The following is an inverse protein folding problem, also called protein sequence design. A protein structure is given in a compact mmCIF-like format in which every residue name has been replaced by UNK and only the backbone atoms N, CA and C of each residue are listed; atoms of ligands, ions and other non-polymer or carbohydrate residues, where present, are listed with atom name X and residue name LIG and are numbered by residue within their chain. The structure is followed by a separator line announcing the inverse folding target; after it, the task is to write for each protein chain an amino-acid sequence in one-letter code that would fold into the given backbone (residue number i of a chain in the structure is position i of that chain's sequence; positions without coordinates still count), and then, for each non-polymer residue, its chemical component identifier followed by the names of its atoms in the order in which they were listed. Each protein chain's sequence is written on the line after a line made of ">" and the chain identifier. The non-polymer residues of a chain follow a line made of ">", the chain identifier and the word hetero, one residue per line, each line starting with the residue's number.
data_IF_528896228120
#
_entry.id   IF_528896228120
#
_cell.length_a   1.000
_cell.length_b   1.000
_cell.length_c   1.000
_cell.angle_alpha   90.00
_cell.angle_beta   90.00
_cell.angle_gamma   90.00
#
_symmetry.space_group_name_H-M   'P 1'
#
loop_
_entity.id
_entity.type
_entity.pdbx_description
1 polymer ?
#
# COMPACT_ATOMS: atom_id res chain seq x y z
N UNK A 1 30.75 -60.81 -27.84
CA UNK A 1 29.72 -59.98 -28.82
C UNK A 1 28.86 -60.06 -27.91
N UNK A 2 28.60 -59.83 -26.52
CA UNK A 2 27.74 -60.17 -25.37
C UNK A 2 28.17 -58.92 -24.14
N UNK A 3 29.03 -58.26 -24.89
CA UNK A 3 29.19 -56.95 -23.81
C UNK A 3 28.77 -55.52 -24.46
N UNK A 4 28.39 -55.50 -25.62
CA UNK A 4 27.93 -54.71 -26.37
C UNK A 4 26.62 -54.28 -26.44
N UNK A 5 25.98 -55.22 -26.27
CA UNK A 5 24.13 -55.23 -25.79
C UNK A 5 23.69 -55.10 -24.30
N UNK A 6 24.93 -54.76 -23.58
CA UNK A 6 24.13 -54.93 -21.99
C UNK A 6 24.36 -53.02 -22.29
N UNK A 7 25.33 -52.25 -23.03
CA UNK A 7 25.07 -50.40 -22.40
C UNK A 7 23.89 -49.91 -23.48
N UNK A 8 23.70 -50.61 -24.46
CA UNK A 8 22.44 -50.14 -25.13
C UNK A 8 20.91 -50.56 -24.56
N UNK A 9 21.20 -51.38 -23.48
CA UNK A 9 19.57 -51.64 -22.72
C UNK A 9 19.47 -50.87 -21.59
N UNK A 10 20.81 -50.32 -21.31
CA UNK A 10 20.55 -49.11 -20.14
C UNK A 10 20.35 -47.89 -20.76
N UNK A 11 19.98 -47.28 -21.80
CA UNK A 11 20.23 -46.12 -22.23
C UNK A 11 18.67 -45.67 -22.69
N UNK A 12 17.71 -47.06 -22.81
CA UNK A 12 16.55 -46.91 -22.93
C UNK A 12 15.14 -47.54 -22.06
N UNK A 13 15.70 -47.50 -20.79
CA UNK A 13 14.82 -47.27 -20.21
C UNK A 13 13.82 -46.63 -19.21
N UNK A 14 12.71 -45.95 -20.07
CA UNK A 14 12.37 -44.46 -19.79
C UNK A 14 11.05 -45.20 -18.28
N UNK A 15 11.98 -44.95 -17.30
CA UNK A 15 11.17 -44.79 -15.84
C UNK A 15 12.17 -43.85 -15.18
N UNK A 16 11.44 -43.24 -14.56
CA UNK A 16 12.28 -41.83 -14.09
C UNK A 16 13.41 -40.89 -14.22
N UNK A 17 11.91 -40.03 -15.24
CA UNK A 17 12.39 -38.63 -16.37
C UNK A 17 11.68 -38.23 -15.19
N UNK A 18 13.08 -37.60 -14.04
CA UNK A 18 12.50 -36.47 -13.03
C UNK A 18 12.19 -35.04 -14.13
N UNK A 19 10.85 -34.85 -14.61
CA UNK A 19 10.31 -33.72 -15.14
C UNK A 19 10.87 -32.55 -14.36
N UNK A 20 11.80 -31.54 -14.99
CA UNK A 20 12.49 -30.73 -14.79
C UNK A 20 12.20 -29.09 -15.10
N UNK A 21 11.29 -29.12 -14.01
CA UNK A 21 10.20 -27.81 -14.02
C UNK A 21 11.00 -26.72 -13.90
N UNK A 22 11.21 -25.69 -14.65
CA UNK A 22 11.83 -24.44 -14.71
C UNK A 22 11.46 -23.62 -13.56
N UNK A 23 12.13 -22.54 -13.04
CA UNK A 23 11.78 -21.59 -11.82
C UNK A 23 10.52 -20.79 -11.77
N UNK A 24 10.51 -20.21 -13.44
CA UNK A 24 9.43 -19.64 -13.20
C UNK A 24 7.83 -20.56 -12.99
N UNK A 25 7.68 -21.88 -13.20
CA UNK A 25 6.93 -22.91 -13.09
C UNK A 25 6.62 -23.17 -11.37
N UNK A 26 7.65 -23.02 -10.95
CA UNK A 26 7.49 -23.29 -9.80
C UNK A 26 6.37 -22.53 -8.57
N UNK A 27 5.70 -23.20 -7.73
CA UNK A 27 4.88 -22.81 -6.71
C UNK A 27 5.86 -23.30 -5.54
N UNK A 28 6.55 -22.03 -4.98
CA UNK A 28 7.47 -22.43 -4.03
C UNK A 28 6.36 -22.84 -2.47
N UNK A 29 6.68 -24.18 -1.74
CA UNK A 29 5.80 -24.07 0.00
C UNK A 29 7.00 -24.35 0.57
N UNK A 30 6.09 -23.85 1.89
CA UNK A 30 7.35 -24.17 3.03
C UNK A 30 6.45 -25.62 4.45
N UNK A 31 7.31 -26.24 3.37
CA UNK A 31 6.86 -27.80 4.38
C UNK A 31 7.34 -28.43 5.57
N UNK A 32 6.97 -28.11 7.03
CA UNK A 32 8.00 -28.22 7.83
C UNK A 32 8.37 -29.75 7.97
N UNK A 33 9.39 -29.49 8.58
CA UNK A 33 10.59 -30.92 8.64
C UNK A 33 9.98 -31.95 8.84
N UNK A 34 8.76 -32.38 10.05
CA UNK A 34 8.24 -33.55 10.29
C UNK A 34 6.96 -34.26 8.88
N UNK A 35 7.11 -33.13 8.08
CA UNK A 35 5.37 -33.52 7.12
C UNK A 35 6.28 -33.23 5.90
N UNK A 36 7.45 -33.45 5.83
CA UNK A 36 8.16 -33.35 4.40
C UNK A 36 8.11 -34.77 3.48
N UNK A 37 7.94 -35.99 4.27
CA UNK A 37 7.50 -36.72 3.62
C UNK A 37 6.08 -36.95 3.16
N UNK A 38 5.10 -36.39 3.34
CA UNK A 38 4.01 -36.49 3.28
C UNK A 38 3.79 -35.02 2.37
N UNK A 39 4.40 -34.00 2.40
CA UNK A 39 4.43 -33.35 1.16
C UNK A 39 4.98 -33.98 -0.63
N UNK A 40 6.26 -34.71 -0.12
CA UNK A 40 6.81 -36.05 -1.43
C UNK A 40 5.91 -36.83 -1.46
N UNK A 41 4.99 -37.11 -1.04
CA UNK A 41 4.00 -38.05 -0.98
C UNK A 41 2.83 -37.50 -2.06
N UNK A 42 3.14 -35.98 -1.78
CA UNK A 42 1.73 -35.46 -2.22
C UNK A 42 2.36 -34.44 -3.53
N UNK A 43 3.78 -35.25 -4.17
CA UNK A 43 4.47 -34.61 -5.34
C UNK A 43 5.44 -33.30 -5.17
N UNK A 44 5.43 -32.94 -3.74
CA UNK A 44 6.01 -31.34 -3.49
C UNK A 44 7.72 -31.98 -3.88
N UNK A 45 8.54 -31.11 -4.41
CA UNK A 45 9.99 -31.22 -4.82
C UNK A 45 10.75 -30.65 -4.03
N UNK A 46 11.74 -30.77 -3.38
CA UNK A 46 12.67 -29.84 -2.81
C UNK A 46 13.78 -28.96 -3.76
N UNK A 47 13.69 -27.72 -3.95
CA UNK A 47 14.62 -26.87 -4.50
C UNK A 47 16.19 -26.48 -3.67
N UNK A 48 17.14 -27.41 -3.99
CA UNK A 48 18.34 -27.43 -3.05
C UNK A 48 19.07 -25.96 -2.99
N UNK A 49 19.24 -25.14 -4.13
CA UNK A 49 19.05 -24.06 -3.99
C UNK A 49 18.92 -22.48 -3.21
N UNK A 50 17.20 -22.79 -3.07
CA UNK A 50 16.63 -21.87 -2.14
C UNK A 50 16.26 -22.78 -0.92
N UNK A 51 16.52 -24.11 -0.73
CA UNK A 51 16.41 -24.42 0.60
C UNK A 51 14.71 -24.64 0.62
N UNK A 52 13.62 -24.98 -0.42
CA UNK A 52 12.63 -24.91 -0.35
C UNK A 52 11.50 -25.83 -1.08
N UNK A 53 10.54 -26.37 -0.38
CA UNK A 53 9.67 -27.35 -1.45
C UNK A 53 9.23 -26.47 -2.37
N UNK A 54 8.90 -26.60 -3.50
CA UNK A 54 8.11 -26.37 -4.44
C UNK A 54 7.00 -27.38 -5.29
N UNK A 55 6.30 -27.20 -5.90
CA UNK A 55 5.04 -27.90 -6.89
C UNK A 55 5.11 -26.63 -8.07
N UNK A 56 4.71 -27.62 -9.63
CA UNK A 56 4.66 -27.37 -10.89
C UNK A 56 3.10 -26.49 -10.59
N UNK A 57 3.46 -24.97 -10.85
CA UNK A 57 2.38 -24.32 -11.09
C UNK A 57 1.27 -24.80 -12.50
N UNK A 58 0.18 -25.17 -12.45
CA UNK A 58 -0.67 -25.54 -13.64
C UNK A 58 -0.52 -24.24 -14.20
N UNK A 59 -0.34 -25.27 -15.82
CA UNK A 59 -0.93 -24.38 -16.97
C UNK A 59 -2.79 -24.50 -16.78
N UNK A 60 -3.15 -23.27 -17.75
CA UNK A 60 -4.66 -23.63 -17.99
C UNK A 60 -4.64 -24.81 -18.77
N UNK A 61 -5.55 -25.97 -18.14
CA UNK A 61 -5.50 -27.30 -18.38
C UNK A 61 -4.79 -28.30 -18.16
N UNK A 62 -5.67 -29.03 -16.79
CA UNK A 62 -5.24 -30.44 -16.89
C UNK A 62 -4.04 -30.92 -16.62
N UNK A 63 -3.99 -31.56 -15.02
CA UNK A 63 -3.60 -32.54 -14.07
C UNK A 63 -3.88 -32.14 -12.85
N UNK A 64 -4.30 -33.17 -11.84
CA UNK A 64 -4.54 -33.47 -10.72
C UNK A 64 -4.55 -32.72 -9.94
N UNK A 65 -4.82 -31.52 -9.23
CA UNK A 65 -4.23 -31.02 -7.89
C UNK A 65 -4.36 -31.34 -6.82
N UNK A 66 -3.13 -32.06 -6.00
CA UNK A 66 -3.21 -32.20 -4.51
C UNK A 66 -3.08 -31.01 -4.01
N UNK A 67 -4.36 -30.83 -3.64
CA UNK A 67 -5.08 -29.73 -3.25
C UNK A 67 -4.95 -29.59 -1.51
N UNK A 68 -4.40 -30.69 -1.37
CA UNK A 68 -3.69 -31.35 -0.28
C UNK A 68 -2.39 -30.05 0.06
N UNK A 69 -1.71 -29.75 -0.98
CA UNK A 69 -0.58 -28.91 -0.98
C UNK A 69 -0.53 -27.75 -0.63
N UNK A 70 -1.67 -27.33 -0.59
CA UNK A 70 -2.47 -25.93 -0.55
C UNK A 70 -1.93 -25.69 0.81
N UNK A 71 -2.40 -26.47 1.97
CA UNK A 71 -1.96 -26.27 3.20
C UNK A 71 -0.84 -25.31 3.78
N UNK A 72 0.15 -25.54 2.43
CA UNK A 72 1.81 -25.32 2.49
C UNK A 72 2.09 -24.08 1.81
N UNK A 73 0.39 -23.80 1.33
CA UNK A 73 1.33 -22.57 0.74
C UNK A 73 1.36 -21.33 1.87
N UNK A 74 2.29 -20.21 1.47
CA UNK A 74 2.45 -19.23 2.04
C UNK A 74 1.48 -18.13 1.25
N UNK A 75 0.66 -17.28 2.70
CA UNK A 75 -0.30 -16.23 2.39
C UNK A 75 0.42 -15.24 2.73
N UNK A 76 0.30 -13.67 2.45
CA UNK A 76 0.79 -12.72 2.82
C UNK A 76 0.16 -11.71 3.30
N UNK A 77 0.23 -11.38 4.71
CA UNK A 77 -0.43 -10.58 5.87
C UNK A 77 -0.41 -9.28 6.01
N UNK A 78 -1.96 -8.74 6.00
CA UNK A 78 -1.21 -7.16 6.22
C UNK A 78 -1.74 -6.54 8.09
N UNK A 79 -0.22 -7.13 8.32
CA UNK A 79 -0.02 -6.94 9.68
C UNK A 79 1.17 -5.78 9.64
N UNK A 80 1.24 -4.41 9.94
CA UNK A 80 1.85 -3.39 10.65
C UNK A 80 3.46 -4.17 10.98
N UNK A 81 4.83 -3.99 10.81
CA UNK A 81 5.65 -4.51 11.62
C UNK A 81 5.47 -4.12 13.47
N UNK A 82 4.71 -2.94 13.28
CA UNK A 82 4.17 -2.57 14.97
C UNK A 82 3.84 -3.83 16.12
N UNK A 83 2.43 -4.26 15.09
CA UNK A 83 1.77 -5.54 15.87
C UNK A 83 2.67 -7.05 15.72
N UNK A 84 4.58 -6.99 15.39
CA UNK A 84 4.83 -8.14 15.38
C UNK A 84 4.65 -9.33 16.73
N UNK A 85 4.39 -8.50 17.85
CA UNK A 85 3.75 -9.96 18.56
C UNK A 85 2.61 -10.53 18.12
N UNK A 86 1.68 -9.99 18.37
CA UNK A 86 0.16 -9.89 17.86
C UNK A 86 0.47 -10.77 16.59
N UNK A 87 0.93 -10.78 15.75
CA UNK A 87 1.48 -11.11 14.27
C UNK A 87 2.28 -12.92 14.72
N UNK A 88 3.29 -12.78 15.74
CA UNK A 88 3.88 -14.13 16.11
C UNK A 88 2.78 -14.91 16.98
N UNK A 89 1.99 -14.43 17.98
CA UNK A 89 1.36 -15.23 18.60
C UNK A 89 -0.11 -15.68 17.95
N UNK A 90 -0.48 -15.14 16.82
CA UNK A 90 -1.30 -16.30 15.73
C UNK A 90 -0.75 -16.96 14.75
N UNK A 91 0.78 -16.75 14.81
CA UNK A 91 1.47 -18.06 14.04
C UNK A 91 1.97 -17.13 12.81
N UNK A 92 1.89 -15.87 12.64
CA UNK A 92 2.43 -15.23 11.49
C UNK A 92 4.30 -15.44 11.30
N UNK A 93 4.38 -15.36 10.36
CA UNK A 93 6.24 -15.24 10.19
C UNK A 93 6.23 -14.09 9.50
N UNK A 94 7.60 -13.80 10.00
CA UNK A 94 8.52 -12.35 9.27
C UNK A 94 9.02 -12.73 7.92
N UNK A 95 9.01 -11.91 6.62
CA UNK A 95 9.89 -11.96 5.28
C UNK A 95 10.78 -10.88 5.29
N UNK A 96 12.30 -10.97 5.90
CA UNK A 96 12.57 -9.57 5.35
C UNK A 96 12.48 -8.93 4.31
N UNK A 97 12.87 -9.89 3.03
CA UNK A 97 12.91 -9.46 1.77
C UNK A 97 11.66 -8.53 1.44
N UNK A 98 10.38 -9.27 1.69
CA UNK A 98 9.16 -8.59 0.94
C UNK A 98 8.56 -7.75 1.96
N UNK A 99 9.29 -7.06 3.50
CA UNK A 99 8.92 -6.64 4.33
C UNK A 99 7.58 -6.74 4.65
N UNK A 100 6.96 -8.28 4.71
CA UNK A 100 6.21 -8.44 5.08
C UNK A 100 5.54 -9.57 5.76
N UNK A 101 4.24 -9.87 6.92
CA UNK A 101 4.41 -10.70 7.72
C UNK A 101 3.35 -11.91 6.51
N UNK A 102 3.76 -13.11 6.82
CA UNK A 102 2.51 -14.06 6.08
C UNK A 102 2.75 -15.10 7.15
N UNK A 103 1.49 -15.94 6.48
CA UNK A 103 1.65 -17.45 7.67
C UNK A 103 1.29 -18.55 6.19
N UNK A 104 0.81 -19.39 6.74
CA UNK A 104 -0.12 -20.79 5.89
C UNK A 104 -1.44 -20.75 5.75
N UNK A 105 -1.90 -21.90 4.51
CA UNK A 105 -2.91 -21.30 4.88
C UNK A 105 -3.65 -22.23 5.39
N UNK A 106 -3.24 -23.24 5.80
CA UNK A 106 -3.85 -23.72 7.10
C UNK A 106 -4.16 -23.02 8.12
N UNK A 107 -2.93 -21.95 8.58
CA UNK A 107 -3.17 -21.12 9.90
C UNK A 107 -3.63 -19.92 9.19
N UNK A 108 -4.66 -19.96 8.67
CA UNK A 108 -5.48 -18.57 8.33
C UNK A 108 -6.73 -18.01 8.45
N UNK A 109 -7.26 -19.26 9.26
CA UNK A 109 -8.50 -19.34 10.18
C UNK A 109 -7.83 -18.64 11.55
N UNK A 110 -6.84 -18.50 12.17
CA UNK A 110 -6.18 -17.90 12.95
C UNK A 110 -6.18 -16.18 12.66
N UNK A 111 -6.10 -15.83 11.81
CA UNK A 111 -6.15 -14.76 11.11
C UNK A 111 -7.44 -14.64 10.51
N UNK A 112 -8.23 -13.75 11.35
CA UNK A 112 -9.56 -13.40 10.56
C UNK A 112 -9.40 -12.34 9.83
N UNK A 113 -10.27 -12.45 8.86
CA UNK A 113 -10.20 -11.33 7.63
C UNK A 113 -10.78 -10.02 8.01
N UNK A 114 -10.29 -9.65 8.91
CA UNK A 114 -10.31 -7.90 8.81
C UNK A 114 -10.59 -6.91 7.51
N UNK A 115 -10.15 -8.17 7.12
CA UNK A 115 -9.68 -7.35 5.17
C UNK A 115 -11.15 -7.54 5.15
N UNK A 116 -12.05 -6.42 4.97
CA UNK A 116 -13.30 -6.30 4.20
C UNK A 116 -13.15 -5.40 2.94
N UNK A 117 -12.47 -6.46 2.02
CA UNK A 117 -11.95 -5.49 0.97
C UNK A 117 -11.23 -4.38 1.14
N UNK A 118 -10.62 -4.29 2.15
CA UNK A 118 -10.53 -2.27 2.41
C UNK A 118 -11.80 -1.46 2.28
N UNK A 119 -13.01 -1.70 2.75
CA UNK A 119 -14.29 -1.53 3.16
C UNK A 119 -13.43 -0.51 4.32
N UNK A 120 -14.28 0.28 4.63
CA UNK A 120 -14.38 1.11 5.93
C UNK A 120 -15.73 1.13 6.22
N UNK A 121 -16.27 0.78 7.32
CA UNK A 121 -17.59 0.49 8.01
C UNK A 121 -17.99 2.13 8.12
N UNK A 122 -19.25 3.14 7.16
CA UNK A 122 -19.56 4.02 7.95
C UNK A 122 -18.66 5.13 6.54
N UNK A 123 -17.93 4.91 5.67
CA UNK A 123 -17.65 5.42 4.91
C UNK A 123 -18.30 5.53 3.36
N UNK A 124 -18.41 7.28 3.09
CA UNK A 124 -19.28 7.33 2.08
C UNK A 124 -18.34 7.77 0.85
N UNK A 125 -18.38 6.55 -0.03
CA UNK A 125 -17.22 6.73 -0.81
C UNK A 125 -17.63 7.41 -2.15
N UNK A 126 -19.33 8.11 -2.37
CA UNK A 126 -19.84 8.75 -3.33
C UNK A 126 -19.21 10.40 -2.56
N UNK A 127 -19.30 10.44 -1.32
CA UNK A 127 -18.82 11.54 -0.77
C UNK A 127 -17.86 12.34 -1.11
N UNK A 128 -17.91 13.87 -2.47
CA UNK A 128 -16.46 13.98 -3.21
C UNK A 128 -15.92 13.27 -4.33
N UNK A 129 -16.96 12.17 -4.25
CA UNK A 129 -16.76 10.69 -5.39
C UNK A 129 -15.11 10.61 -5.97
N UNK A 130 -15.01 10.84 -7.08
CA UNK A 130 -13.55 10.06 -7.69
C UNK A 130 -13.07 11.64 -8.03
N UNK A 131 -13.77 12.71 -7.76
CA UNK A 131 -13.59 14.02 -8.64
C UNK A 131 -12.26 14.69 -8.14
N UNK A 132 -11.79 15.07 -8.86
CA UNK A 132 -9.94 16.03 -8.00
C UNK A 132 -11.21 17.14 -8.18
N UNK A 133 -10.46 17.88 -6.70
CA UNK A 133 -10.58 19.31 -6.60
C UNK A 133 -9.40 19.35 -5.73
N UNK A 134 -9.85 20.49 -5.42
CA UNK A 134 -9.17 21.29 -4.68
C UNK A 134 -9.46 22.00 -3.61
N UNK A 135 -8.93 21.04 -1.87
CA UNK A 135 -9.72 20.79 -0.85
C UNK A 135 -9.08 21.44 0.03
N UNK A 136 -9.09 22.67 0.43
CA UNK A 136 -8.56 23.78 1.81
C UNK A 136 -9.43 23.11 2.87
N UNK A 137 -8.14 22.99 3.70
CA UNK A 137 -8.89 22.53 5.26
C UNK A 137 -9.12 24.02 6.04
N UNK A 138 -10.00 24.50 6.57
CA UNK A 138 -9.64 25.29 8.03
C UNK A 138 -8.74 25.51 8.47
N UNK A 139 -8.29 26.73 8.65
CA UNK A 139 -6.94 27.02 9.46
C UNK A 139 -7.02 26.58 10.68
N UNK A 140 -8.33 26.20 11.51
CA UNK A 140 -7.95 25.87 12.99
C UNK A 140 -8.20 24.31 13.26
N UNK A 141 -8.33 23.58 11.79
CA UNK A 141 -8.46 21.96 11.76
C UNK A 141 -6.93 21.75 11.35
N UNK A 142 -6.07 22.50 10.65
CA UNK A 142 -4.60 21.98 10.48
C UNK A 142 -4.40 21.33 11.72
N UNK A 143 -3.30 20.03 11.33
CA UNK A 143 -2.49 19.39 12.07
C UNK A 143 -2.99 18.46 13.21
N UNK A 144 -4.22 18.57 13.13
CA UNK A 144 -5.26 17.39 13.97
C UNK A 144 -5.83 16.47 13.34
N UNK A 145 -5.14 15.95 12.37
CA UNK A 145 -6.23 14.69 10.94
C UNK A 145 -5.93 13.64 11.83
N UNK A 146 -6.66 12.54 10.66
CA UNK A 146 -6.89 11.27 11.42
C UNK A 146 -5.51 10.68 11.48
N UNK A 147 -4.44 11.07 11.07
CA UNK A 147 -2.87 10.72 11.41
C UNK A 147 -2.40 11.09 12.56
N UNK A 148 -2.71 12.80 13.29
CA UNK A 148 -2.69 12.47 14.55
C UNK A 148 -3.23 12.46 15.63
N UNK A 149 -4.73 11.57 15.21
CA UNK A 149 -5.25 11.11 16.40
C UNK A 149 -5.21 10.03 16.75
N UNK A 150 -4.63 9.01 15.84
CA UNK A 150 -4.50 7.73 15.85
C UNK A 150 -2.87 7.29 16.19
N UNK A 151 -2.65 6.20 16.31
CA UNK A 151 -0.80 5.86 16.58
C UNK A 151 -0.72 5.68 15.07
N UNK A 152 0.72 5.77 14.52
CA UNK A 152 1.43 5.37 13.73
C UNK A 152 1.00 4.02 12.93
N UNK A 153 0.89 2.81 13.64
CA UNK A 153 1.14 1.88 13.33
C UNK A 153 -0.61 1.78 12.67
N UNK A 154 -1.70 2.17 13.01
CA UNK A 154 -3.04 1.93 12.80
C UNK A 154 -3.39 2.96 11.39
N UNK A 155 -2.86 3.97 11.39
CA UNK A 155 -2.64 4.79 10.72
C UNK A 155 -2.01 4.14 9.17
N UNK A 156 -0.98 3.88 9.63
CA UNK A 156 0.04 3.16 8.18
C UNK A 156 -1.13 1.67 8.03
N UNK A 157 -2.38 0.80 8.92
CA UNK A 157 -3.09 0.05 8.47
C UNK A 157 -4.14 0.81 7.98
N UNK A 158 -4.92 1.43 8.09
CA UNK A 158 -5.47 1.69 7.80
C UNK A 158 -5.34 2.96 6.45
N UNK A 159 -4.36 3.18 5.90
CA UNK A 159 -3.88 3.86 4.66
C UNK A 159 -3.98 2.77 3.41
N UNK A 160 -2.92 1.98 4.16
CA UNK A 160 -2.58 0.63 3.22
C UNK A 160 -4.00 -0.50 3.12
N UNK A 161 -5.11 -0.44 3.62
CA UNK A 161 -6.71 -1.04 3.15
C UNK A 161 -6.56 0.12 2.37
N UNK A 162 -6.67 1.06 2.31
CA UNK A 162 -7.34 2.15 1.34
C UNK A 162 -6.48 2.25 -0.64
N UNK A 163 -4.69 1.76 -0.08
CA UNK A 163 -4.41 1.75 -1.59
C UNK A 163 -4.54 0.09 -1.66
N UNK A 164 -5.03 -0.77 -0.93
CA UNK A 164 -5.32 -2.08 -1.62
C UNK A 164 -6.24 -2.11 -2.20
N UNK A 165 -7.51 -1.59 -1.61
CA UNK A 165 -9.13 -1.51 -2.69
C UNK A 165 -8.87 -0.79 -3.41
N UNK A 166 -7.83 0.14 -3.94
CA UNK A 166 -7.86 0.91 -5.63
C UNK A 166 -7.05 -0.22 -6.09
N UNK A 167 -6.26 -1.52 -6.04
CA UNK A 167 -5.12 -1.58 -6.54
C UNK A 167 -3.91 -0.91 -7.10
N UNK A 168 -3.47 -0.27 -6.19
CA UNK A 168 -2.49 1.09 -6.19
C UNK A 168 -2.86 1.90 -7.12
N UNK A 169 -4.02 2.36 -7.68
CA UNK A 169 -4.28 2.95 -9.05
C UNK A 169 -4.69 4.59 -8.27
N UNK A 170 -4.60 5.30 -8.55
CA UNK A 170 -5.29 6.82 -8.24
C UNK A 170 -6.57 6.86 -8.42
N UNK A 171 -7.26 7.11 -7.19
CA UNK A 171 -8.50 7.35 -7.73
C UNK A 171 -9.49 8.41 -8.21
N UNK A 172 -8.84 9.32 -8.56
CA UNK A 172 -8.43 10.40 -9.19
C UNK A 172 -8.62 10.73 -10.72
N UNK A 173 -7.36 10.35 -11.03
CA UNK A 173 -6.85 10.47 -12.32
C UNK A 173 -6.91 9.35 -12.66
N UNK A 174 -6.56 8.20 -12.07
CA UNK A 174 -6.33 6.73 -13.01
C UNK A 174 -4.67 6.18 -13.10
N UNK A 175 -4.25 7.02 -12.54
CA UNK A 175 -2.46 6.47 -12.60
C UNK A 175 -2.19 5.72 -11.40
N UNK A 176 -1.69 4.77 -12.58
CA UNK A 176 -1.07 3.65 -11.63
C UNK A 176 0.13 4.07 -10.79
N UNK A 177 0.61 3.91 -9.79
CA UNK A 177 1.57 3.89 -9.10
C UNK A 177 2.81 3.00 -9.63
N UNK A 178 4.08 3.60 -9.93
CA UNK A 178 5.41 2.75 -10.38
C UNK A 178 6.17 2.24 -9.05
N UNK A 179 6.96 1.44 -9.82
CA UNK A 179 7.78 0.59 -8.61
C UNK A 179 8.64 1.79 -7.66
N UNK A 180 8.70 2.39 -6.79
CA UNK A 180 9.08 2.88 -5.81
C UNK A 180 7.98 4.33 -5.51
N UNK A 181 7.20 4.73 -6.29
CA UNK A 181 6.12 5.49 -5.68
C UNK A 181 5.32 4.89 -4.39
N UNK A 182 4.40 5.52 -4.05
CA UNK A 182 3.08 5.18 -3.30
C UNK A 182 2.28 6.11 -3.53
N UNK A 183 0.84 5.42 -3.03
CA UNK A 183 -0.48 6.24 -3.12
C UNK A 183 -0.23 6.90 -1.58
N UNK A 184 -1.12 8.19 -1.70
CA UNK A 184 -1.06 9.28 -0.53
C UNK A 184 -2.49 8.97 -0.44
N UNK A 185 -3.06 9.31 1.05
CA UNK A 185 -4.11 8.79 1.69
C UNK A 185 -4.61 10.42 1.82
N UNK A 186 -5.80 10.53 1.75
CA UNK A 186 -6.23 12.17 1.92
C UNK A 186 -7.79 11.80 2.41
N UNK A 187 -7.90 12.77 3.79
CA UNK A 187 -9.22 12.59 4.34
C UNK A 187 -9.96 13.41 3.67
N UNK A 188 -11.31 13.25 3.42
CA UNK A 188 -12.66 14.40 2.82
C UNK A 188 -13.67 14.49 4.16
N UNK A 189 -14.11 15.71 4.38
CA UNK A 189 -14.51 16.04 5.14
C UNK A 189 -15.83 16.72 5.29
N UNK A 190 -17.00 16.28 5.51
CA UNK A 190 -18.20 17.05 5.71
C UNK A 190 -17.96 18.03 6.63
N UNK A 191 -18.14 19.17 6.73
CA UNK A 191 -18.44 20.60 7.72
C UNK A 191 -20.30 20.88 7.89
N UNK A 192 -20.60 20.58 8.94
CA UNK A 192 -22.30 20.68 9.37
C UNK A 192 -22.52 21.05 11.07
N UNK A 193 -23.01 22.15 11.53
CA UNK A 193 -23.30 22.30 12.63
C UNK A 193 -22.42 22.02 13.59
N UNK A 194 -21.23 22.81 13.12
CA UNK A 194 -20.20 22.80 13.39
C UNK A 194 -19.09 21.68 13.90
N UNK A 195 -19.72 20.35 12.97
CA UNK A 195 -18.54 19.46 13.48
C UNK A 195 -18.00 19.38 11.80
N UNK A 196 -16.69 18.83 12.14
CA UNK A 196 -16.08 18.48 11.02
C UNK A 196 -16.21 16.88 11.52
N UNK A 197 -16.99 16.02 10.14
CA UNK A 197 -16.80 14.76 10.25
C UNK A 197 -16.00 14.12 9.37
N UNK A 198 -15.30 12.53 9.41
CA UNK A 198 -14.91 12.41 8.25
C UNK A 198 -15.58 10.97 7.72
N UNK A 199 -15.98 11.65 6.21
CA UNK A 199 -16.42 11.17 5.44
C UNK A 199 -15.80 10.18 4.84
N UNK A 200 -14.62 10.06 4.16
CA UNK A 200 -13.93 9.61 3.02
C UNK A 200 -12.45 9.62 3.53
N UNK A 201 -11.54 8.48 3.42
CA UNK A 201 -10.48 8.32 2.80
C UNK A 201 -10.10 7.84 1.16
N UNK A 202 -9.41 8.80 0.69
CA UNK A 202 -9.47 8.45 -0.56
C UNK A 202 -7.97 8.80 -1.42
N UNK A 203 -7.67 7.43 -2.10
CA UNK A 203 -6.41 7.06 -2.17
C UNK A 203 -5.39 8.05 -3.61
N UNK A 204 -4.71 8.49 -3.35
CA UNK A 204 -4.55 10.09 -4.77
C UNK A 204 -2.56 9.47 -5.12
N UNK A 205 -2.39 9.79 -6.49
CA UNK A 205 -1.22 9.83 -6.44
C UNK A 205 -0.62 11.47 -5.72
N UNK A 206 0.59 11.55 -5.68
CA UNK A 206 0.99 12.32 -5.32
C UNK A 206 0.72 14.41 -6.06
N UNK A 207 0.72 13.75 -7.06
CA UNK A 207 -0.13 15.60 -8.01
C UNK A 207 -1.02 15.56 -8.06
N UNK A 208 -1.88 14.77 -7.60
CA UNK A 208 -3.51 14.26 -7.35
C UNK A 208 -3.62 15.56 -5.99
N UNK A 209 -2.89 13.95 -4.72
CA UNK A 209 -2.49 14.95 -3.39
C UNK A 209 -3.09 16.57 -3.44
N UNK A 210 -1.47 17.21 -3.92
CA UNK A 210 -0.95 18.52 -4.30
C UNK A 210 -2.19 19.12 -4.47
N UNK A 211 -2.75 18.64 -6.02
CA UNK A 211 -3.72 19.53 -6.09
C UNK A 211 -4.73 19.61 -5.04
N UNK A 212 -5.15 18.71 -4.65
CA UNK A 212 -6.17 18.92 -3.35
C UNK A 212 -5.42 19.97 -2.06
N UNK A 213 -4.22 19.74 -1.65
CA UNK A 213 -3.61 20.91 -0.96
C UNK A 213 -2.79 21.68 -1.89
N UNK A 214 -4.12 22.49 -2.36
CA UNK A 214 -2.90 23.60 -3.23
C UNK A 214 -2.38 24.49 -2.84
N UNK A 215 -3.28 25.54 -1.83
CA UNK A 215 -3.00 26.42 -1.06
C UNK A 215 -1.90 25.71 -0.42
N UNK A 216 -1.34 24.70 -0.27
CA UNK A 216 0.20 24.56 0.42
C UNK A 216 1.22 24.23 -0.75
N UNK A 217 0.64 23.79 -1.54
CA UNK A 217 1.77 23.04 -2.42
C UNK A 217 1.84 24.03 -4.19
N UNK A 218 0.78 25.08 -4.06
CA UNK A 218 1.29 25.98 -5.32
C UNK A 218 2.69 26.76 -4.83
N UNK A 219 3.08 26.87 -4.12
CA UNK A 219 4.70 27.34 -3.80
C UNK A 219 5.68 26.40 -3.60
N UNK A 220 5.02 25.39 -3.51
CA UNK A 220 6.48 24.41 -3.39
C UNK A 220 6.68 23.83 -4.79
N UNK A 221 6.23 22.96 -5.54
CA UNK A 221 5.54 22.54 -6.80
C UNK A 221 5.59 23.38 -8.04
N UNK A 222 4.87 24.51 -7.99
CA UNK A 222 4.93 25.74 -9.14
C UNK A 222 3.46 25.47 -9.36
N UNK A 223 2.58 26.46 -9.94
CA UNK A 223 1.19 26.82 -9.37
C UNK A 223 0.86 26.11 -10.86
N UNK A 224 2.01 26.17 -11.84
CA UNK A 224 1.30 26.15 -13.43
C UNK A 224 1.25 24.59 -13.66
N UNK A 225 1.94 23.95 -12.57
CA UNK A 225 2.15 22.24 -12.67
C UNK A 225 0.80 21.45 -12.17
N UNK A 226 0.28 22.36 -10.75
CA UNK A 226 -1.17 21.95 -10.61
C UNK A 226 -2.06 22.15 -11.31
N UNK A 227 -2.23 23.56 -11.61
CA UNK A 227 -3.44 24.00 -12.88
C UNK A 227 -3.80 22.81 -14.25
N UNK A 228 -2.35 22.75 -14.25
CA UNK A 228 -2.32 21.72 -15.62
C UNK A 228 -2.76 20.17 -15.46
N UNK A 229 -2.59 19.68 -14.32
CA UNK A 229 -3.02 18.63 -13.73
C UNK A 229 -4.18 18.55 -13.72
N UNK A 230 -5.00 19.97 -12.76
CA UNK A 230 -6.46 20.15 -12.57
C UNK A 230 -7.23 19.94 -13.73
N UNK A 231 -6.82 20.75 -14.79
CA UNK A 231 -7.44 21.19 -16.19
C UNK A 231 -7.59 19.48 -16.89
N UNK A 232 -6.44 18.87 -16.81
CA UNK A 232 -6.11 17.78 -17.41
C UNK A 232 -7.10 16.33 -17.12
N UNK A 233 -7.25 16.46 -15.63
CA UNK A 233 -7.96 15.22 -14.56
C UNK A 233 -9.86 15.91 -15.14
N UNK A 234 -9.87 16.60 -15.33
CA UNK A 234 -11.29 17.34 -14.77
C UNK A 234 -11.75 17.86 -16.02
N UNK A 235 -10.79 17.95 -16.88
CA UNK A 235 -11.81 18.87 -18.59
C UNK A 235 -12.37 19.80 -18.52
N UNK A 236 -11.19 20.97 -17.30
CA UNK A 236 -11.51 22.13 -17.24
C UNK A 236 -10.89 23.14 -18.35
N UNK A 237 -11.32 24.03 -18.37
CA UNK A 237 -10.67 25.12 -19.85
C UNK A 237 -10.10 26.12 -17.92
N UNK A 238 -9.62 27.18 -18.68
CA UNK A 238 -8.66 28.31 -17.95
C UNK A 238 -9.56 28.85 -16.79
N UNK A 239 -10.58 29.11 -17.76
CA UNK A 239 -11.82 29.59 -16.92
C UNK A 239 -12.45 29.27 -15.11
N UNK A 240 -12.64 27.91 -16.26
CA UNK A 240 -13.42 26.93 -15.15
C UNK A 240 -12.03 26.65 -14.25
N UNK A 241 -11.10 26.22 -14.53
CA UNK A 241 -9.77 25.99 -13.24
C UNK A 241 -9.41 26.83 -12.33
N UNK A 242 -9.88 28.59 -12.51
CA UNK A 242 -9.27 29.32 -12.03
C UNK A 242 -10.43 29.65 -10.99
N UNK A 243 -12.29 29.76 -11.40
CA UNK A 243 -13.87 29.52 -10.57
C UNK A 243 -13.13 28.26 -9.79
N UNK A 244 -13.04 27.31 -10.55
CA UNK A 244 -12.89 26.10 -8.87
C UNK A 244 -11.96 26.33 -8.19
N UNK A 245 -11.14 27.15 -8.38
CA UNK A 245 -10.00 27.35 -7.27
C UNK A 245 -10.31 28.54 -6.29
N UNK A 246 -11.25 29.75 -7.10
CA UNK A 246 -11.40 30.53 -6.64
C UNK A 246 -13.07 30.22 -5.22
N UNK A 247 -13.65 29.36 -5.65
CA UNK A 247 -14.42 28.77 -5.02
C UNK A 247 -13.86 27.97 -3.88
N UNK A 248 -13.43 27.39 -3.93
CA UNK A 248 -12.33 26.47 -3.10
C UNK A 248 -11.75 27.50 -2.22
N UNK A 249 -11.27 28.41 -2.17
CA UNK A 249 -10.91 29.49 -1.11
C UNK A 249 -11.66 30.36 -0.56
N UNK A 250 -12.85 30.56 -1.63
CA UNK A 250 -14.58 31.25 -0.49
C UNK A 250 -14.66 30.26 0.28
N UNK A 251 -15.01 28.98 -0.08
CA UNK A 251 -15.82 28.14 1.09
C UNK A 251 -14.87 27.90 2.36
N UNK A 252 -13.45 27.70 2.35
CA UNK A 252 -12.75 27.86 3.54
C UNK A 252 -12.37 29.08 4.18
N UNK A 253 -12.51 30.57 2.95
CA UNK A 253 -12.75 31.18 4.04
C UNK A 253 -13.80 31.44 4.89
N UNK A 254 -15.24 31.39 4.48
CA UNK A 254 -16.14 31.07 5.72
C UNK A 254 -16.15 30.00 6.00
N UNK A 255 -15.50 28.64 6.25
CA UNK A 255 -15.43 27.93 7.23
C UNK A 255 -14.21 27.92 8.36
N UNK A 256 -13.69 29.14 7.89
CA UNK A 256 -12.49 29.72 8.87
C UNK A 256 -13.34 30.27 10.31
N UNK A 257 -14.65 30.99 9.76
CA UNK A 257 -15.31 31.66 11.20
C UNK A 257 -15.40 30.63 12.31
N UNK A 258 -15.49 29.34 12.08
CA UNK A 258 -15.74 28.36 12.80
C UNK A 258 -14.42 27.42 13.55
N UNK A 259 -15.13 27.24 15.06
CA UNK A 259 -14.00 25.99 15.49
C UNK A 259 -14.55 24.67 15.21
N UNK A 260 -13.92 23.82 14.88
CA UNK A 260 -15.02 22.02 14.58
C UNK A 260 -14.78 21.47 15.37
N UNK A 261 -15.51 21.23 15.59
CA UNK A 261 -15.41 19.53 16.60
C UNK A 261 -15.00 18.37 15.90
N UNK A 262 -14.39 17.15 15.74
CA UNK A 262 -13.95 16.83 15.11
C UNK A 262 -14.40 15.34 15.36
N UNK A 263 -15.61 14.51 14.26
CA UNK A 263 -15.60 13.69 14.20
C UNK A 263 -15.11 12.44 13.60
N UNK A 264 -14.45 11.74 14.23
CA UNK A 264 -13.50 10.07 13.54
C UNK A 264 -14.21 9.14 14.37
N UNK A 265 -15.99 8.96 14.25
CA UNK A 265 -16.49 7.66 14.51
C UNK A 265 -15.94 6.63 13.37
N UNK A 266 -16.18 7.14 11.95
CA UNK A 266 -15.39 6.34 11.38
C UNK A 266 -14.28 5.81 11.68
N UNK A 267 -13.79 5.74 12.00
CA UNK A 267 -11.94 5.56 12.05
C UNK A 267 -12.33 4.38 13.27
N UNK A 268 -12.85 4.81 14.44
CA UNK A 268 -13.28 3.89 15.86
C UNK A 268 -14.20 2.67 15.37
N UNK A 269 -15.42 3.00 14.81
CA UNK A 269 -15.92 2.00 13.86
C UNK A 269 -15.13 0.40 13.27
N UNK A 270 -14.22 1.15 12.85
CA UNK A 270 -13.64 0.08 12.08
C UNK A 270 -12.37 -0.29 13.03
N UNK A 271 -12.94 -0.32 14.66
CA UNK A 271 -11.38 -0.96 15.28
C UNK A 271 -10.20 -0.12 15.96
N UNK A 272 -10.29 1.18 15.11
CA UNK A 272 -9.30 1.66 15.78
C UNK A 272 -9.07 2.73 16.77
N UNK A 273 -7.78 2.76 17.72
CA UNK A 273 -8.09 3.60 19.04
C UNK A 273 -7.68 4.71 18.80
N UNK A 274 -8.18 5.86 19.22
CA UNK A 274 -7.44 6.99 19.62
C UNK A 274 -6.24 7.26 20.56
N UNK A 275 -5.65 7.37 20.09
CA UNK A 275 -4.57 7.65 20.77
C UNK A 275 -4.31 9.37 21.15
N UNK A 276 -5.16 10.03 20.49
CA UNK A 276 -5.12 11.64 21.15
C UNK A 276 -6.60 12.01 21.04
N UNK A 277 -7.09 12.69 21.78
CA UNK A 277 -8.02 13.17 21.61
C UNK A 277 -8.35 14.79 21.74
N UNK A 278 -8.82 15.06 20.18
CA UNK A 278 -8.37 16.77 20.12
C UNK A 278 -9.75 17.55 20.61
N UNK A 279 -9.81 18.33 21.52
CA UNK A 279 -11.10 18.95 21.53
C UNK A 279 -11.12 20.54 20.96
N UNK A 280 -11.91 20.41 20.83
CA UNK A 280 -12.91 22.28 20.00
C UNK A 280 -11.60 23.08 20.39
N UNK A 281 -12.26 23.52 21.18
CA UNK A 281 -10.81 24.51 21.77
C UNK A 281 -9.93 24.83 21.68
N UNK A 282 -8.80 23.42 21.22
CA UNK A 282 -7.28 23.06 21.88
C UNK A 282 -6.92 23.60 20.14
N UNK A 283 -7.80 23.20 18.90
CA UNK A 283 -7.66 23.48 18.16
C UNK A 283 -7.38 24.02 16.90
N UNK A 284 -7.35 25.54 17.42
CA UNK A 284 -6.99 26.69 16.93
C UNK A 284 -5.29 26.65 17.78
N UNK A 285 -5.57 27.19 18.77
CA UNK A 285 -3.87 26.78 20.03
C UNK A 285 -2.73 25.79 18.95
N UNK A 286 -3.77 24.90 18.56
CA UNK A 286 -2.06 23.58 18.06
C UNK A 286 -2.27 24.13 16.77
N UNK A 287 -3.34 24.30 15.85
CA UNK A 287 -3.14 24.65 14.58
C UNK A 287 -1.48 25.81 14.49
N UNK A 288 -1.84 27.10 15.29
CA UNK A 288 -0.90 28.56 15.04
C UNK A 288 0.54 27.89 15.56
N UNK A 289 0.74 27.02 16.87
CA UNK A 289 1.70 26.47 17.47
C UNK A 289 2.33 25.83 16.65
N UNK A 290 2.04 24.79 15.62
CA UNK A 290 2.62 24.00 14.83
C UNK A 290 3.09 24.91 13.84
N UNK A 291 2.12 25.76 13.33
CA UNK A 291 2.29 26.58 12.06
C UNK A 291 3.67 27.52 12.01
N UNK A 292 3.78 28.38 13.33
CA UNK A 292 4.79 28.95 14.06
C UNK A 292 6.19 28.21 13.96
N UNK A 293 6.27 26.44 14.41
CA UNK A 293 7.53 26.00 14.85
C UNK A 293 8.03 25.52 13.74
N UNK A 294 7.63 25.89 12.61
CA UNK A 294 8.18 25.72 10.52
C UNK A 294 9.10 26.18 10.77
N UNK A 295 10.44 25.50 10.50
CA UNK A 295 11.83 26.43 10.00
C UNK A 295 10.86 27.70 8.94
N UNK A 296 12.06 28.59 8.79
CA UNK A 296 12.00 29.69 8.05
C UNK A 296 11.48 28.81 6.81
N UNK A 297 11.21 29.36 5.56
CA UNK A 297 11.19 28.50 4.25
C UNK A 297 12.88 28.62 3.36
N UNK A 298 13.99 27.75 3.82
CA UNK A 298 15.44 27.37 3.34
C UNK A 298 14.98 27.93 1.83
N UNK A 299 15.31 28.73 1.38
CA UNK A 299 15.94 28.78 -0.70
C UNK A 299 16.62 27.20 -1.04
N UNK A 300 15.51 27.23 -1.77
CA UNK A 300 15.75 25.88 -2.96
C UNK A 300 16.53 24.86 -2.60
N UNK A 301 16.67 24.28 -2.34
CA UNK A 301 17.41 23.04 -2.09
C UNK A 301 17.87 22.38 -3.73
N UNK A 302 19.00 22.37 -4.30
CA UNK A 302 19.55 22.28 -5.63
C UNK A 302 18.51 21.28 -5.77
N UNK A 303 18.60 21.24 -7.21
CA UNK A 303 18.38 19.95 -8.22
C UNK A 303 19.15 18.69 -7.90
N UNK A 304 19.31 17.62 -7.68
CA UNK A 304 20.29 16.80 -7.33
C UNK A 304 20.46 16.69 -8.50
N UNK A 305 21.64 17.06 -8.84
CA UNK A 305 22.47 16.78 -10.08
C UNK A 305 22.99 15.17 -10.58
N UNK A 306 22.24 14.74 -11.60
CA UNK A 306 22.47 13.77 -12.42
C UNK A 306 23.78 13.40 -12.51
N UNK A 307 24.70 13.25 -12.06
CA UNK A 307 25.65 12.19 -12.36
C UNK A 307 26.38 11.49 -11.21
N UNK A 308 25.90 10.03 -11.04
CA UNK A 308 26.94 9.28 -10.81
C UNK A 308 28.15 8.83 -11.78
N UNK A 309 29.22 9.05 -11.89
CA UNK A 309 30.45 8.24 -12.77
C UNK A 309 29.74 7.07 -12.49
N UNK A 310 30.46 5.81 -13.93
CA UNK A 310 30.38 4.76 -13.62
C UNK A 310 31.12 4.23 -12.61
N UNK A 311 30.88 3.06 -12.30
CA UNK A 311 31.56 1.88 -11.37
C UNK A 311 32.87 1.70 -12.35
N UNK A 312 34.12 1.45 -11.33
CA UNK A 312 35.51 0.94 -12.81
C UNK A 312 35.15 -0.64 -12.84
N UNK A 313 35.29 -0.85 -13.75
CA UNK A 313 34.74 -2.39 -14.35
C UNK A 313 35.94 -3.07 -13.64
N UNK A 314 36.12 -4.39 -12.75
CA UNK A 314 36.52 -5.21 -12.34
C UNK A 314 37.94 -5.59 -13.32
N UNK A 315 39.12 -5.55 -13.21
CA UNK A 315 40.08 -6.17 -14.32
C UNK A 315 40.22 -7.40 -14.29
N UNK A 316 40.12 -8.52 -15.81
CA UNK A 316 40.59 -9.41 -15.48
C UNK A 316 41.83 -9.59 -14.55
N UNK A 317 41.94 -10.60 -13.90
CA UNK A 317 43.45 -11.45 -13.93
C UNK A 317 43.03 -12.70 -14.37
N UNK A 318 43.93 -12.54 -15.43
CA UNK A 318 44.71 -13.44 -15.71
C UNK A 318 45.21 -14.41 -14.94
N UNK A 319 45.51 -15.71 -14.67
CA UNK A 319 46.39 -16.44 -14.12
C UNK A 319 45.69 -17.96 -14.00
#
# INVERSE_FOLDING_TARGET
>A
MLEYELEFLLSNNPSYGFEHIPDRDREYLEVPYREKEEAKKLGAKWAKEKKKWYRKKDGRGGGSLKRELDKYKIVYLDIPFSEKERAKELGARWCPNKKSWYTFTENMTNFPSDDHGGILAGEDRDFGGNTLFVDLIPKSCWFTNVRYCIDRADWDTLRRRVYKRVKNICECCGKRVRKGESLEAHERWSYKDGIQKLERVVALCTICHQVTHYGHSKGLVGEEVLRTHLKHVRGFGDVECEEHIQEAYRLVAERNLTDWELDLSMVTDNGFKLARTVRKEDRRSISAARSESRPPRSESRPPRSESRPPSPRAAARNK
#
